data_IF_162309665814
#
_entry.id   IF_162309665814
#
_cell.length_a   1.000
_cell.length_b   1.000
_cell.length_c   1.000
_cell.angle_alpha   90.00
_cell.angle_beta   90.00
_cell.angle_gamma   90.00
#
_symmetry.space_group_name_H-M   'P 1'
#
loop_
_entity.id
_entity.type
_entity.pdbx_description
1 polymer ?
#
# COMPACT_ATOMS: atom_id res chain seq x y z
N UNK A 1 -5.17 79.99 -22.72
CA UNK A 1 -4.95 79.35 -21.07
C UNK A 1 -4.14 77.86 -20.96
N UNK A 2 -3.69 77.65 -20.21
CA UNK A 2 -2.47 76.64 -19.64
C UNK A 2 -3.65 75.16 -19.77
N UNK A 3 -3.16 73.90 -20.53
CA UNK A 3 -2.87 72.27 -20.07
C UNK A 3 -3.45 71.63 -19.03
N UNK A 4 -4.12 70.81 -18.84
CA UNK A 4 -3.09 69.43 -18.93
C UNK A 4 -3.87 68.24 -19.79
N UNK A 5 -2.50 67.98 -20.05
CA UNK A 5 -2.83 66.48 -20.54
C UNK A 5 -2.97 65.24 -19.28
N UNK A 6 -3.70 64.31 -19.42
CA UNK A 6 -3.50 63.23 -18.34
C UNK A 6 -3.46 61.98 -18.84
N UNK A 7 -2.58 61.16 -19.03
CA UNK A 7 -2.51 60.08 -19.99
C UNK A 7 -2.66 58.93 -18.40
N UNK A 8 -4.10 58.29 -18.41
CA UNK A 8 -4.07 57.28 -17.81
C UNK A 8 -3.20 56.27 -17.96
N UNK A 9 -2.27 55.92 -17.22
CA UNK A 9 -2.02 54.16 -16.94
C UNK A 9 -2.95 53.21 -16.83
N UNK A 10 -2.96 52.16 -17.37
CA UNK A 10 -4.26 51.20 -16.53
C UNK A 10 -2.66 50.19 -16.33
N UNK A 11 -3.05 50.19 -15.11
CA UNK A 11 -2.13 48.74 -14.67
C UNK A 11 -2.67 47.75 -14.85
N UNK A 12 -2.41 47.19 -15.46
CA UNK A 12 -2.60 45.69 -15.60
C UNK A 12 -2.38 45.05 -14.06
N UNK A 13 -3.24 44.78 -13.32
CA UNK A 13 -3.16 43.91 -11.73
C UNK A 13 -3.32 42.35 -12.43
N UNK A 14 -1.83 41.94 -12.87
CA UNK A 14 -1.49 40.81 -12.52
C UNK A 14 -1.98 40.23 -11.58
N UNK A 15 -2.72 38.86 -11.84
CA UNK A 15 -3.06 37.27 -10.58
C UNK A 15 -1.53 37.09 -10.40
N UNK A 16 -0.53 37.47 -9.46
CA UNK A 16 0.15 36.43 -9.27
C UNK A 16 -0.35 35.26 -7.97
N UNK A 17 0.43 34.02 -8.20
CA UNK A 17 0.14 33.22 -7.23
C UNK A 17 -0.33 33.40 -5.80
N UNK A 18 -1.24 32.92 -5.25
CA UNK A 18 -0.72 33.53 -3.41
C UNK A 18 0.33 32.85 -3.02
N UNK A 19 0.37 33.73 -1.99
CA UNK A 19 1.71 33.79 -1.06
C UNK A 19 1.63 32.05 -0.37
N UNK A 20 1.55 31.31 -0.46
CA UNK A 20 1.92 29.98 -0.06
C UNK A 20 2.88 29.74 1.40
N UNK A 21 2.33 30.62 2.55
CA UNK A 21 2.96 31.28 3.54
C UNK A 21 2.50 30.10 4.77
N UNK A 22 3.61 28.98 4.75
CA UNK A 22 3.30 27.74 5.21
C UNK A 22 3.33 28.03 6.55
N UNK A 23 2.54 28.78 7.37
CA UNK A 23 1.92 28.30 9.18
C UNK A 23 0.16 28.21 9.04
N UNK A 24 -0.39 27.92 8.21
CA UNK A 24 -1.65 27.35 8.28
C UNK A 24 -2.13 26.20 7.58
N UNK A 25 -3.03 24.78 8.18
CA UNK A 25 -3.47 24.00 7.46
C UNK A 25 -4.54 24.31 7.05
N UNK A 26 -5.04 24.09 5.57
CA UNK A 26 -6.17 23.95 4.78
C UNK A 26 -7.73 23.00 6.22
N UNK A 27 -8.33 23.94 6.51
CA UNK A 27 -9.34 23.52 7.31
C UNK A 27 -10.83 23.13 6.34
N UNK A 28 -11.06 22.25 5.79
CA UNK A 28 -12.32 22.57 5.32
C UNK A 28 -13.50 22.28 6.21
N UNK A 29 -14.96 22.12 5.73
CA UNK A 29 -16.06 22.24 6.43
C UNK A 29 -16.42 21.33 8.07
N UNK A 30 -15.63 19.99 7.45
CA UNK A 30 -15.93 18.61 8.49
C UNK A 30 -14.53 19.10 9.41
N UNK A 31 -14.44 19.91 10.53
CA UNK A 31 -13.30 20.09 11.18
C UNK A 31 -13.73 18.74 12.38
N UNK A 32 -12.32 18.15 12.16
CA UNK A 32 -11.97 17.61 13.82
C UNK A 32 -10.63 17.44 14.33
N UNK A 33 -10.20 18.19 14.75
CA UNK A 33 -8.93 18.91 15.21
C UNK A 33 -8.08 17.56 16.06
N UNK A 34 -7.06 16.87 15.33
CA UNK A 34 -6.09 15.97 15.77
C UNK A 34 -5.41 17.38 17.14
N UNK A 35 -4.89 16.56 18.67
CA UNK A 35 -4.85 16.75 19.82
C UNK A 35 -3.34 16.15 19.89
N UNK A 36 -2.20 16.72 19.29
CA UNK A 36 -0.75 16.55 19.33
C UNK A 36 -0.16 16.76 21.11
N UNK A 37 -0.49 16.20 22.00
CA UNK A 37 0.26 16.01 23.06
C UNK A 37 0.46 14.48 23.70
N UNK A 38 1.24 13.74 23.17
CA UNK A 38 2.05 13.05 24.00
C UNK A 38 3.28 13.42 24.32
N UNK A 39 3.38 13.48 26.00
CA UNK A 39 4.73 13.89 26.73
C UNK A 39 5.41 12.70 26.63
N UNK A 40 6.70 12.08 26.14
CA UNK A 40 7.72 11.17 26.52
C UNK A 40 8.32 12.00 27.72
N UNK A 41 8.99 11.01 29.03
CA UNK A 41 9.47 11.28 29.86
C UNK A 41 11.30 10.57 29.98
N UNK A 42 11.84 11.94 29.87
CA UNK A 42 13.37 11.80 30.13
C UNK A 42 14.23 10.54 31.09
N UNK A 43 15.05 9.88 30.53
CA UNK A 43 15.68 9.14 30.89
C UNK A 43 16.79 9.56 31.01
N UNK A 44 17.94 9.57 32.31
CA UNK A 44 19.39 9.75 32.37
C UNK A 44 20.19 8.98 32.35
N UNK A 45 21.27 9.00 31.41
CA UNK A 45 22.81 8.48 31.43
C UNK A 45 23.21 8.06 32.32
N UNK A 46 23.94 6.75 32.91
CA UNK A 46 24.77 6.37 33.88
C UNK A 46 25.05 5.04 33.35
N UNK A 47 26.62 5.01 32.91
CA UNK A 47 27.46 3.36 32.77
C UNK A 47 27.45 3.10 34.56
N UNK A 48 28.15 1.85 34.56
CA UNK A 48 29.17 1.29 34.66
C UNK A 48 29.58 -0.20 33.96
N UNK A 49 30.72 -0.96 33.23
CA UNK A 49 31.46 -1.99 33.46
C UNK A 49 31.11 -3.49 33.75
N UNK A 50 31.57 -4.24 32.79
CA UNK A 50 32.27 -5.45 32.35
C UNK A 50 31.49 -6.79 33.64
N UNK A 51 31.16 -7.55 32.97
CA UNK A 51 30.91 -8.97 33.38
C UNK A 51 30.48 -10.31 32.49
N UNK A 52 31.71 -10.97 32.32
CA UNK A 52 31.97 -12.48 31.45
C UNK A 52 31.05 -13.76 31.77
N UNK A 53 30.97 -14.75 30.74
CA UNK A 53 31.29 -16.57 31.63
C UNK A 53 29.26 -16.34 30.10
N UNK A 54 29.30 -17.11 29.16
CA UNK A 54 28.36 -18.25 28.38
C UNK A 54 28.42 -19.24 29.01
N UNK A 55 26.90 -19.97 29.15
CA UNK A 55 27.00 -21.43 28.97
C UNK A 55 25.90 -21.59 28.00
N UNK A 56 25.69 -22.65 27.22
CA UNK A 56 24.84 -23.25 26.31
C UNK A 56 23.76 -23.71 27.41
N UNK A 57 22.75 -24.03 27.02
CA UNK A 57 21.83 -25.45 27.68
C UNK A 57 20.62 -25.40 26.93
N UNK A 58 20.41 -26.27 26.41
CA UNK A 58 18.81 -27.40 25.78
C UNK A 58 18.18 -27.65 26.23
N UNK A 59 16.58 -27.93 25.93
CA UNK A 59 15.37 -28.00 26.48
C UNK A 59 13.89 -27.41 25.93
N UNK A 60 13.55 -28.53 25.21
CA UNK A 60 11.87 -28.79 25.19
C UNK A 60 10.73 -27.42 24.74
N UNK A 61 10.01 -27.47 24.37
CA UNK A 61 8.89 -26.98 23.76
C UNK A 61 7.95 -25.99 24.87
N UNK A 62 8.15 -24.63 25.07
CA UNK A 62 7.44 -24.18 25.85
C UNK A 62 6.02 -23.86 25.16
N UNK A 63 4.57 -24.31 26.11
CA UNK A 63 3.52 -23.30 25.65
C UNK A 63 3.42 -22.34 25.72
N UNK A 64 3.08 -21.51 24.87
CA UNK A 64 2.64 -20.54 25.41
C UNK A 64 2.34 -18.95 24.58
N UNK A 65 3.73 -18.51 24.47
CA UNK A 65 4.28 -17.53 23.65
C UNK A 65 3.91 -17.38 21.95
N UNK A 66 3.59 -16.31 21.51
CA UNK A 66 3.47 -16.52 20.03
C UNK A 66 4.75 -16.63 19.40
N UNK A 67 4.84 -16.85 18.27
CA UNK A 67 6.29 -16.66 17.36
C UNK A 67 6.76 -15.24 17.38
N UNK A 68 8.07 -14.58 17.91
CA UNK A 68 8.68 -13.29 17.87
C UNK A 68 9.23 -13.36 16.47
N UNK A 69 8.77 -12.41 15.77
CA UNK A 69 9.44 -12.15 14.19
C UNK A 69 10.49 -10.75 14.28
N UNK A 70 10.18 -9.96 14.70
CA UNK A 70 10.93 -8.54 14.95
C UNK A 70 11.02 -7.60 13.46
N UNK A 71 9.27 -7.55 13.17
CA UNK A 71 8.98 -6.85 12.14
C UNK A 71 9.10 -5.91 12.87
N UNK A 72 9.80 -4.57 11.32
CA UNK A 72 9.68 -3.23 11.78
C UNK A 72 7.87 -2.85 12.10
N UNK A 73 7.67 -2.14 12.79
CA UNK A 73 6.20 -1.60 12.78
C UNK A 73 6.21 -0.64 11.40
N UNK A 74 6.89 0.13 11.37
CA UNK A 74 6.67 1.12 9.94
C UNK A 74 6.75 0.69 8.64
N UNK A 75 7.05 -0.42 8.77
CA UNK A 75 6.67 -1.40 7.33
C UNK A 75 5.88 -2.67 7.40
N UNK A 76 5.35 -2.85 5.74
CA UNK A 76 4.43 -4.10 5.81
C UNK A 76 4.94 -5.56 6.35
N UNK A 77 4.24 -5.96 7.44
CA UNK A 77 4.11 -7.00 7.45
C UNK A 77 4.87 -8.42 6.34
N UNK A 78 4.24 -8.08 5.42
CA UNK A 78 4.84 -9.04 4.25
C UNK A 78 5.74 -8.79 3.09
N UNK A 79 6.36 -7.75 3.73
CA UNK A 79 7.68 -7.12 2.54
C UNK A 79 8.74 -8.52 2.58
N UNK A 80 9.01 -8.23 1.20
CA UNK A 80 9.69 -9.77 0.95
C UNK A 80 11.22 -8.71 0.33
N UNK A 81 11.55 -7.79 0.52
CA UNK A 81 12.91 -6.72 0.10
C UNK A 81 13.55 -5.71 1.14
N UNK A 82 13.72 -5.25 0.70
CA UNK A 82 14.43 -4.13 1.77
C UNK A 82 13.65 -2.56 1.77
N UNK A 83 12.13 -2.97 1.01
CA UNK A 83 11.74 -2.19 0.90
C UNK A 83 10.19 -1.88 2.38
N UNK A 84 9.80 -0.43 3.00
CA UNK A 84 9.01 -0.80 3.98
C UNK A 84 7.43 -1.02 3.10
N UNK A 85 7.29 -0.37 1.91
CA UNK A 85 5.88 -0.30 1.61
C UNK A 85 5.33 -1.37 0.40
N UNK A 86 5.65 -2.25 0.48
CA UNK A 86 5.48 -3.30 -0.99
C UNK A 86 5.25 -4.70 0.17
N UNK A 87 4.35 -5.29 0.28
CA UNK A 87 3.52 -5.32 -1.37
C UNK A 87 2.42 -4.16 -1.37
N UNK A 88 2.10 -3.40 -2.20
CA UNK A 88 1.23 -2.63 -2.41
C UNK A 88 0.31 -2.43 -3.22
N UNK A 89 -1.12 -1.38 -3.44
CA UNK A 89 -1.60 -1.46 -2.18
C UNK A 89 -1.80 -2.69 -1.52
N UNK A 90 -1.87 -2.56 -0.29
CA UNK A 90 -2.36 -3.47 0.96
C UNK A 90 -3.31 -3.24 2.46
N UNK A 91 -4.13 -4.01 2.32
CA UNK A 91 -4.75 -3.28 4.06
C UNK A 91 -3.90 -2.90 5.22
N UNK A 92 -2.74 -3.72 4.98
CA UNK A 92 -1.60 -3.27 6.23
C UNK A 92 -1.58 -1.24 6.27
N UNK A 93 -1.80 -1.10 5.11
CA UNK A 93 -2.01 0.54 4.99
C UNK A 93 -3.04 0.84 5.34
N UNK A 94 -3.42 1.02 5.90
CA UNK A 94 -4.87 1.49 6.37
C UNK A 94 -5.61 1.25 7.75
N UNK A 95 -6.55 2.56 7.92
CA UNK A 95 -7.35 2.37 9.73
C UNK A 95 -8.71 1.73 9.47
N UNK A 96 -9.47 1.19 10.32
CA UNK A 96 -10.64 1.29 10.35
C UNK A 96 -11.00 3.08 10.60
N UNK A 97 -12.00 2.87 9.32
CA UNK A 97 -13.38 3.80 10.26
C UNK A 97 -14.72 4.09 8.96
N UNK A 98 -15.41 3.40 10.73
CA UNK A 98 -16.66 2.77 10.20
C UNK A 98 -17.64 4.05 9.66
N UNK A 99 -16.93 5.05 9.41
CA UNK A 99 -17.63 6.23 8.74
C UNK A 99 -17.99 6.44 7.17
N UNK A 100 -16.41 5.79 6.61
CA UNK A 100 -16.63 5.57 5.48
C UNK A 100 -17.26 4.52 4.58
N UNK A 101 -17.50 4.79 3.64
CA UNK A 101 -18.32 3.69 3.11
C UNK A 101 -17.99 2.17 2.89
N UNK A 102 -16.33 2.03 2.90
CA UNK A 102 -15.85 0.39 2.74
C UNK A 102 -15.44 0.47 4.44
N UNK A 103 -15.50 0.59 5.31
CA UNK A 103 -15.28 0.67 6.76
C UNK A 103 -13.70 0.82 6.68
N UNK A 104 -12.54 1.55 5.79
CA UNK A 104 -11.34 1.60 6.09
C UNK A 104 -11.29 3.00 5.50
N UNK A 105 -9.59 3.82 5.77
CA UNK A 105 -9.13 4.59 5.36
C UNK A 105 -8.35 4.08 5.35
N UNK A 106 -6.90 4.49 4.14
CA UNK A 106 -6.02 4.74 3.63
C UNK A 106 -5.07 5.28 4.72
N UNK A 107 -4.28 4.71 5.07
CA UNK A 107 -2.92 5.22 6.66
C UNK A 107 -1.46 4.94 6.19
N UNK A 108 -0.45 5.61 5.06
CA UNK A 108 0.42 5.56 4.92
C UNK A 108 1.30 6.37 5.65
N UNK A 109 2.02 5.97 6.30
CA UNK A 109 3.16 6.50 7.28
C UNK A 109 4.03 8.29 6.91
N UNK A 110 4.47 8.80 6.83
CA UNK A 110 5.19 9.72 6.64
C UNK A 110 6.41 8.91 6.66
N UNK A 111 7.01 8.18 6.97
CA UNK A 111 8.03 7.57 7.26
C UNK A 111 8.55 6.58 5.99
N UNK A 112 7.31 6.38 5.08
CA UNK A 112 7.58 5.46 3.80
C UNK A 112 7.54 6.63 2.34
N UNK A 113 8.11 7.52 2.89
CA UNK A 113 7.88 8.39 1.68
C UNK A 113 9.00 9.46 1.33
N UNK A 114 10.47 9.09 2.11
CA UNK A 114 11.58 9.56 1.67
C UNK A 114 12.16 9.95 0.06
N UNK A 115 12.59 11.15 -0.18
CA UNK A 115 13.30 11.00 -1.32
C UNK A 115 14.82 10.20 -1.44
N UNK A 116 15.22 10.28 -2.06
CA UNK A 116 16.72 9.58 -2.10
C UNK A 116 17.98 10.97 -1.15
N UNK A 117 17.66 12.17 -0.84
CA UNK A 117 18.24 13.24 -0.40
C UNK A 117 18.01 13.43 1.43
N UNK A 118 16.53 12.57 1.34
CA UNK A 118 15.66 12.79 3.25
C UNK A 118 15.23 14.12 3.60
N UNK A 119 15.25 15.03 2.36
CA UNK A 119 14.76 16.75 2.84
C UNK A 119 13.00 16.90 1.96
N UNK A 120 12.67 16.02 1.57
CA UNK A 120 11.05 15.92 1.54
C UNK A 120 10.51 14.56 1.71
N UNK A 121 9.87 14.40 2.31
CA UNK A 121 8.69 13.27 2.65
C UNK A 121 7.35 13.74 1.95
N UNK A 122 7.40 13.13 1.05
CA UNK A 122 5.65 13.82 0.34
C UNK A 122 4.78 13.07 1.58
N UNK A 123 3.78 14.07 1.86
CA UNK A 123 2.76 14.48 2.70
C UNK A 123 2.17 13.37 2.20
N UNK A 124 2.02 12.38 2.78
CA UNK A 124 0.42 10.80 2.24
C UNK A 124 -0.80 11.82 3.20
N UNK A 125 -1.04 12.86 3.60
CA UNK A 125 -2.24 13.41 4.06
C UNK A 125 -2.70 13.18 3.22
N UNK A 126 -2.81 13.37 1.65
CA UNK A 126 -3.90 13.82 0.90
C UNK A 126 -3.97 12.52 0.06
N UNK A 127 -3.22 11.29 0.67
CA UNK A 127 -4.04 9.82 0.23
C UNK A 127 -4.74 9.06 1.63
N UNK A 128 -4.44 9.68 2.38
CA UNK A 128 -4.89 9.10 3.78
C UNK A 128 -6.43 9.63 3.52
N UNK A 129 -7.23 10.37 3.22
CA UNK A 129 -8.68 10.67 3.17
C UNK A 129 -9.56 9.71 2.28
N UNK A 130 -8.39 9.13 1.64
CA UNK A 130 -9.23 8.30 0.57
C UNK A 130 -9.54 7.15 1.54
N UNK A 131 -11.18 6.57 1.10
CA UNK A 131 -11.43 5.20 1.70
C UNK A 131 -11.01 3.67 0.71
N UNK A 132 -10.21 3.52 -0.06
CA UNK A 132 -9.48 2.96 -0.90
C UNK A 132 -8.59 2.97 -1.64
N UNK A 133 -8.02 2.26 -2.23
CA UNK A 133 -7.10 2.84 -3.48
C UNK A 133 -7.99 3.12 -4.82
N UNK A 134 -7.33 3.49 -5.88
CA UNK A 134 -7.92 3.75 -6.77
C UNK A 134 -8.59 2.35 -7.65
N UNK A 135 -9.47 2.11 -8.40
CA UNK A 135 -9.78 1.08 -9.26
C UNK A 135 -8.62 0.85 -10.49
N UNK A 136 -8.05 1.46 -10.89
CA UNK A 136 -6.92 1.40 -11.82
C UNK A 136 -5.81 1.52 -11.31
N UNK A 137 -5.71 1.31 -9.68
CA UNK A 137 -4.31 1.30 -9.35
C UNK A 137 -3.08 0.16 -10.17
N UNK A 138 -1.83 0.36 -10.02
CA UNK A 138 -1.35 -0.80 -10.19
C UNK A 138 -0.80 -1.52 -8.95
N UNK A 139 -0.04 -2.95 -9.00
CA UNK A 139 -0.19 -3.38 -7.75
C UNK A 139 1.36 -3.26 -7.88
N UNK A 140 2.28 -3.53 -6.82
CA UNK A 140 3.29 -3.93 -6.53
C UNK A 140 3.86 -4.69 -6.02
N UNK A 141 4.77 -5.21 -6.20
CA UNK A 141 5.80 -6.34 -4.79
C UNK A 141 7.48 -6.42 -5.30
N UNK A 142 7.98 -6.33 -4.36
CA UNK A 142 9.40 -6.57 -4.60
C UNK A 142 10.42 -7.61 -3.92
N UNK A 143 10.81 -8.26 -4.28
CA UNK A 143 11.39 -9.89 -4.33
C UNK A 143 12.95 -9.59 -3.93
N UNK A 144 13.93 -8.16 -4.28
CA UNK A 144 14.91 -7.92 -3.92
C UNK A 144 16.07 -8.70 -5.42
N UNK A 145 15.10 -9.23 -6.24
CA UNK A 145 15.28 -10.32 -8.02
C UNK A 145 14.74 -10.12 -8.43
N UNK A 146 14.54 -10.29 -10.13
CA UNK A 146 13.66 -10.09 -11.14
C UNK A 146 12.92 -11.45 -11.48
N UNK A 147 11.79 -11.59 -11.80
CA UNK A 147 11.14 -12.98 -11.71
C UNK A 147 11.71 -13.29 -12.96
N UNK A 148 10.99 -14.61 -13.07
CA UNK A 148 11.26 -15.29 -15.10
C UNK A 148 10.70 -14.63 -15.74
N UNK A 149 11.02 -13.95 -16.77
CA UNK A 149 10.22 -13.28 -17.29
C UNK A 149 9.09 -14.03 -18.41
N UNK A 150 9.25 -15.62 -18.31
CA UNK A 150 8.84 -16.62 -18.81
C UNK A 150 7.13 -17.08 -17.91
N UNK A 151 7.37 -16.52 -16.70
CA UNK A 151 5.77 -16.03 -16.14
C UNK A 151 5.70 -15.42 -16.24
N UNK A 152 5.32 -14.59 -16.67
CA UNK A 152 5.26 -12.76 -16.52
C UNK A 152 3.98 -12.42 -18.16
N UNK A 153 3.31 -11.89 -17.71
CA UNK A 153 2.43 -11.69 -18.67
C UNK A 153 2.06 -10.05 -19.47
N UNK A 154 3.02 -10.21 -21.37
CA UNK A 154 2.73 -8.71 -21.66
C UNK A 154 1.59 -8.27 -21.99
N UNK A 155 1.12 -7.47 -22.74
CA UNK A 155 -0.03 -6.26 -22.92
C UNK A 155 -1.12 -6.94 -23.63
N UNK A 156 -0.57 -7.89 -24.68
CA UNK A 156 -1.13 -8.47 -25.92
C UNK A 156 -1.66 -10.48 -25.34
N UNK A 157 -1.23 -10.67 -23.97
CA UNK A 157 -0.81 -12.27 -23.51
C UNK A 157 -1.97 -12.45 -22.40
N UNK A 158 -2.51 -10.98 -21.59
CA UNK A 158 -3.11 -10.74 -20.57
C UNK A 158 -4.38 -12.01 -20.12
N UNK A 159 -4.91 -12.51 -21.31
CA UNK A 159 -6.12 -13.52 -21.29
C UNK A 159 -5.11 -14.46 -20.71
N UNK A 160 -3.91 -14.98 -20.94
CA UNK A 160 -3.40 -15.88 -20.37
C UNK A 160 -3.35 -16.25 -19.05
N UNK A 161 -3.00 -15.26 -18.43
CA UNK A 161 -3.32 -14.75 -16.65
C UNK A 161 -4.41 -14.92 -16.31
N UNK A 162 -5.58 -15.40 -17.10
CA UNK A 162 -6.54 -16.35 -16.88
C UNK A 162 -6.83 -18.05 -16.82
N UNK A 163 -5.66 -18.60 -17.14
CA UNK A 163 -5.72 -19.60 -17.82
C UNK A 163 -5.44 -20.51 -16.13
N UNK A 164 -5.72 -21.64 -16.09
CA UNK A 164 -5.43 -22.57 -14.58
C UNK A 164 -4.01 -22.71 -14.45
N UNK A 165 -4.21 -23.07 -13.07
CA UNK A 165 -2.71 -23.39 -12.64
C UNK A 165 -1.55 -21.54 -13.08
N UNK A 166 -2.44 -20.56 -13.18
CA UNK A 166 -1.16 -19.71 -12.60
C UNK A 166 -0.16 -18.93 -12.10
N UNK A 167 0.88 -18.59 -11.86
CA UNK A 167 1.75 -18.32 -10.06
C UNK A 167 1.20 -16.79 -9.90
N UNK A 168 0.19 -16.37 -10.62
CA UNK A 168 0.20 -14.87 -9.74
C UNK A 168 -1.78 -14.53 -10.34
N UNK A 169 -2.53 -14.56 -9.28
CA UNK A 169 -4.07 -14.23 -9.23
C UNK A 169 -4.63 -12.92 -8.79
N UNK A 170 -5.32 -12.52 -9.18
CA UNK A 170 -5.80 -11.00 -8.82
C UNK A 170 -7.49 -11.51 -8.53
N UNK A 171 -8.13 -11.55 -7.47
CA UNK A 171 -9.89 -12.15 -7.67
C UNK A 171 -10.44 -11.18 -6.63
N UNK A 172 -11.67 -10.97 -6.78
CA UNK A 172 -12.35 -10.24 -6.16
C UNK A 172 -13.24 -11.52 -5.08
N UNK A 173 -12.90 -10.90 -3.86
CA UNK A 173 -12.95 -12.06 -2.66
C UNK A 173 -13.98 -11.98 -2.36
N UNK A 174 -15.40 -11.25 -2.69
CA UNK A 174 -16.91 -11.61 -2.88
C UNK A 174 -17.34 -12.29 -3.98
N UNK A 175 -16.71 -11.99 -5.03
CA UNK A 175 -17.33 -12.89 -5.94
C UNK A 175 -16.60 -13.83 -6.62
N UNK A 176 -15.30 -14.33 -6.03
CA UNK A 176 -14.83 -15.04 -6.85
C UNK A 176 -14.30 -14.56 -8.19
N UNK A 177 -14.13 -13.75 -9.35
CA UNK A 177 -13.86 -13.23 -10.40
C UNK A 177 -12.65 -12.53 -10.93
N UNK A 178 -12.11 -13.32 -11.53
CA UNK A 178 -10.49 -13.23 -11.31
C UNK A 178 -10.14 -12.04 -12.72
N UNK A 179 -9.12 -11.36 -12.87
CA UNK A 179 -8.94 -10.00 -13.38
C UNK A 179 -7.80 -10.41 -13.81
N UNK A 180 -8.41 -9.68 -15.37
CA UNK A 180 -7.07 -10.37 -16.38
C UNK A 180 -5.80 -9.31 -15.77
N UNK A 181 -4.32 -9.68 -16.05
CA UNK A 181 -2.97 -8.72 -15.85
C UNK A 181 -2.48 -9.06 -16.74
N UNK A 182 -1.80 -7.88 -16.67
CA UNK A 182 -0.45 -7.16 -17.66
C UNK A 182 0.35 -7.40 -15.93
N UNK A 183 1.82 -8.21 -16.24
CA UNK A 183 3.08 -8.36 -14.95
C UNK A 183 4.62 -8.02 -15.63
N UNK A 184 4.87 -7.50 -15.33
CA UNK A 184 6.33 -6.71 -15.74
C UNK A 184 7.21 -6.67 -14.57
N UNK A 185 8.49 -6.96 -14.50
CA UNK A 185 9.37 -6.19 -13.91
C UNK A 185 9.51 -4.52 -14.09
N UNK A 186 9.47 -3.96 -13.22
CA UNK A 186 10.01 -2.66 -13.31
C UNK A 186 10.88 -2.13 -13.96
N UNK A 187 11.45 -1.19 -15.06
CA UNK A 187 12.19 -1.25 -16.25
C UNK A 187 12.98 0.02 -16.00
N UNK A 188 12.64 1.26 -14.52
CA UNK A 188 12.97 2.53 -14.01
C UNK A 188 14.62 2.21 -14.18
N UNK A 189 15.21 3.01 -14.24
CA UNK A 189 16.53 3.33 -13.82
C UNK A 189 17.48 1.85 -13.56
N UNK A 190 17.32 1.29 -14.26
CA UNK A 190 18.28 0.17 -14.04
C UNK A 190 19.72 0.39 -13.99
N UNK A 191 20.31 1.19 -15.30
CA UNK A 191 21.54 2.08 -15.05
C UNK A 191 22.42 2.67 -14.00
N UNK A 192 21.13 2.94 -13.00
CA UNK A 192 21.75 3.80 -12.09
C UNK A 192 22.08 2.61 -10.84
N UNK A 193 22.38 1.01 -10.99
CA UNK A 193 23.16 0.23 -9.99
C UNK A 193 22.10 -0.13 -8.82
N UNK A 194 21.12 0.35 -9.14
CA UNK A 194 20.16 -0.17 -7.78
C UNK A 194 19.36 -1.64 -7.76
N UNK A 195 20.45 -2.64 -7.26
CA UNK A 195 20.62 -3.81 -7.40
C UNK A 195 19.45 -4.34 -6.44
N UNK A 196 18.61 -4.69 -6.87
CA UNK A 196 17.35 -5.68 -5.60
C UNK A 196 16.05 -4.72 -5.56
N UNK A 197 16.18 -3.33 -6.27
CA UNK A 197 15.05 -2.44 -5.84
C UNK A 197 13.89 -2.20 -7.08
N UNK A 198 14.10 -3.62 -8.00
CA UNK A 198 13.21 -3.68 -9.28
C UNK A 198 11.11 -4.36 -8.70
N UNK A 199 10.70 -3.44 -8.38
CA UNK A 199 9.15 -4.25 -8.57
C UNK A 199 8.83 -5.10 -9.44
N UNK A 200 8.05 -5.80 -9.28
CA UNK A 200 7.08 -6.91 -9.94
C UNK A 200 6.03 -5.61 -9.78
N UNK A 201 5.98 -5.43 -10.69
CA UNK A 201 4.37 -4.68 -11.49
C UNK A 201 3.38 -5.33 -11.95
N UNK A 202 2.00 -5.25 -11.35
CA UNK A 202 0.87 -6.09 -11.42
C UNK A 202 0.09 -5.05 -12.05
N UNK A 203 -0.75 -5.11 -13.31
CA UNK A 203 -1.54 -4.27 -13.71
C UNK A 203 -2.90 -4.63 -13.74
N UNK A 204 -4.14 -4.78 -13.03
CA UNK A 204 -5.44 -5.07 -13.65
C UNK A 204 -5.75 -4.56 -14.90
N UNK A 205 -6.03 -5.55 -16.02
CA UNK A 205 -6.54 -5.10 -17.37
C UNK A 205 -7.98 -4.84 -17.40
N UNK A 206 -8.47 -4.41 -16.51
CA UNK A 206 -10.20 -4.30 -16.15
C UNK A 206 -10.37 -3.30 -14.72
N UNK A 207 -10.84 -2.46 -14.88
CA UNK A 207 -11.27 -1.89 -13.51
C UNK A 207 -11.80 -2.30 -12.43
N UNK A 208 -11.53 -2.50 -11.31
CA UNK A 208 -11.78 -3.05 -10.31
C UNK A 208 -12.91 -2.10 -9.74
N UNK A 209 -13.58 -3.40 -9.11
CA UNK A 209 -15.12 -2.58 -8.20
C UNK A 209 -15.21 -1.70 -7.28
N UNK A 210 -15.56 -1.00 -7.62
CA UNK A 210 -15.29 0.41 -6.62
C UNK A 210 -16.61 -0.39 -5.24
N UNK A 211 -15.35 -0.08 -4.20
CA UNK A 211 -16.19 -0.63 -2.59
C UNK A 211 -15.51 -2.48 -2.52
N UNK A 212 -15.01 -3.25 -3.42
CA UNK A 212 -14.61 -4.25 -3.33
C UNK A 212 -13.22 -4.43 -2.56
N UNK A 213 -13.14 -6.07 -2.42
CA UNK A 213 -12.01 -6.14 -1.69
C UNK A 213 -11.39 -7.44 -2.84
N UNK A 214 -10.08 -7.15 -3.45
CA UNK A 214 -9.66 -8.32 -3.89
C UNK A 214 -8.34 -8.97 -3.49
N UNK A 215 -8.03 -10.34 -3.43
CA UNK A 215 -7.05 -10.82 -3.07
C UNK A 215 -6.28 -10.92 -3.91
N UNK A 216 -4.94 -10.77 -3.79
CA UNK A 216 -3.91 -11.08 -4.73
C UNK A 216 -2.74 -11.96 -4.57
N UNK A 217 -2.60 -13.08 -5.19
CA UNK A 217 -2.10 -14.37 -4.25
C UNK A 217 -0.95 -14.74 -5.27
N UNK A 218 0.54 -14.51 -4.99
CA UNK A 218 1.54 -15.07 -5.71
C UNK A 218 2.13 -16.58 -5.14
N UNK A 219 2.43 -17.66 -6.19
CA UNK A 219 2.46 -18.52 -6.42
C UNK A 219 4.09 -19.01 -5.90
N UNK A 220 4.48 -19.85 -5.20
CA UNK A 220 5.70 -20.63 -5.15
C UNK A 220 6.14 -20.81 -6.10
N UNK A 221 5.49 -21.42 -7.23
CA UNK A 221 5.80 -21.82 -8.23
C UNK A 221 6.72 -20.83 -9.35
N UNK A 222 6.77 -19.39 -8.84
CA UNK A 222 7.65 -18.41 -9.26
C UNK A 222 9.18 -18.33 -9.09
N UNK A 223 9.68 -18.25 -9.55
CA UNK A 223 11.21 -18.29 -9.99
C UNK A 223 11.74 -17.04 -10.54
N UNK A 224 13.06 -16.72 -9.67
CA UNK A 224 14.05 -15.55 -10.18
C UNK A 224 14.69 -15.80 -12.05
N UNK A 225 15.18 -14.75 -12.36
CA UNK A 225 16.07 -15.21 -14.15
C UNK A 225 16.46 -16.39 -13.79
N UNK A 226 17.25 -17.16 -12.40
CA UNK A 226 17.93 -18.01 -12.56
C UNK A 226 17.33 -19.35 -12.38
N UNK A 227 16.14 -19.41 -12.10
CA UNK A 227 15.09 -20.45 -12.05
C UNK A 227 15.41 -21.09 -10.54
N UNK A 228 15.60 -19.92 -9.51
CA UNK A 228 16.04 -20.43 -8.32
C UNK A 228 14.34 -19.87 -7.51
N UNK A 229 13.78 -20.80 -6.63
CA UNK A 229 12.91 -20.86 -5.87
C UNK A 229 12.87 -18.99 -5.23
N UNK A 230 11.57 -18.53 -5.19
CA UNK A 230 11.90 -17.40 -4.23
C UNK A 230 11.56 -17.98 -2.77
N UNK A 231 11.93 -17.18 -1.52
CA UNK A 231 11.82 -17.19 -0.24
C UNK A 231 10.64 -16.50 0.35
N UNK A 232 9.30 -17.46 0.94
CA UNK A 232 8.53 -17.42 2.32
C UNK A 232 9.05 -16.48 3.02
N UNK A 233 8.20 -15.00 3.21
CA UNK A 233 8.62 -14.72 4.35
C UNK A 233 8.12 -14.97 5.64
N UNK A 234 9.10 -15.32 6.88
CA UNK A 234 8.80 -15.95 8.07
C UNK A 234 7.14 -15.24 8.50
N UNK A 235 6.89 -13.94 8.40
CA UNK A 235 5.26 -13.70 8.26
C UNK A 235 4.11 -14.00 7.73
N UNK A 236 4.77 -14.07 6.65
CA UNK A 236 3.52 -14.98 5.75
C UNK A 236 2.86 -15.97 5.94
N UNK A 237 4.43 -17.35 6.24
CA UNK A 237 4.38 -18.29 6.42
C UNK A 237 3.20 -18.70 8.11
N UNK A 238 3.73 -17.34 8.75
CA UNK A 238 2.86 -17.90 10.44
C UNK A 238 0.93 -17.30 9.87
N UNK A 239 0.79 -16.38 9.04
CA UNK A 239 -0.24 -16.47 8.57
C UNK A 239 -0.85 -17.29 8.16
N UNK A 240 -0.33 -17.78 6.85
CA UNK A 240 -0.83 -18.86 6.42
C UNK A 240 -0.61 -20.48 6.88
N UNK A 241 -0.09 -20.72 7.63
CA UNK A 241 0.12 -21.85 8.43
C UNK A 241 -0.82 -22.17 9.50
N UNK A 242 -1.09 -21.10 10.26
CA UNK A 242 -1.90 -20.50 11.40
C UNK A 242 -0.71 -20.62 12.77
N UNK A 243 0.22 -20.23 12.35
CA UNK A 243 1.13 -19.87 13.54
C UNK A 243 1.01 -18.52 14.45
N UNK A 244 0.73 -18.62 15.84
CA UNK A 244 0.47 -18.00 16.79
C UNK A 244 1.58 -16.62 16.79
N UNK A 245 1.36 -15.05 16.31
CA UNK A 245 2.73 -14.20 16.71
C UNK A 245 2.53 -13.58 17.61
N UNK A 246 3.91 -12.53 18.22
CA UNK A 246 3.46 -11.41 18.93
C UNK A 246 3.14 -10.09 17.97
N UNK A 247 3.54 -10.01 16.62
CA UNK A 247 2.76 -9.15 16.16
C UNK A 247 1.33 -8.84 16.35
N UNK A 248 0.79 -8.00 16.93
CA UNK A 248 -0.63 -7.16 16.95
C UNK A 248 -1.40 -7.38 15.26
N UNK A 249 -0.67 -7.11 14.58
CA UNK A 249 -1.19 -6.63 13.17
C UNK A 249 -1.58 -7.82 12.54
N UNK A 250 -0.59 -9.19 12.86
CA UNK A 250 -1.27 -9.75 12.15
C UNK A 250 -2.07 -10.79 12.56
N UNK A 251 -2.30 -10.52 14.34
CA UNK A 251 -3.40 -11.69 14.93
C UNK A 251 -4.41 -10.60 14.65
N UNK A 252 -4.81 -9.35 14.47
CA UNK A 252 -5.54 -8.75 14.15
C UNK A 252 -6.36 -9.28 12.70
N UNK A 253 -5.39 -9.61 11.38
CA UNK A 253 -5.65 -9.89 10.15
C UNK A 253 -6.23 -11.27 10.02
N UNK A 254 -5.84 -12.41 11.06
CA UNK A 254 -6.49 -13.60 10.95
C UNK A 254 -7.66 -13.91 10.25
N UNK A 255 -8.72 -13.26 10.82
CA UNK A 255 -10.33 -13.58 10.19
C UNK A 255 -10.07 -13.14 8.85
N UNK A 256 -9.75 -11.71 8.57
CA UNK A 256 -9.52 -11.44 7.28
C UNK A 256 -9.07 -12.52 6.11
N UNK A 257 -7.54 -12.43 6.68
CA UNK A 257 -6.58 -13.41 5.57
C UNK A 257 -7.87 -14.88 5.72
N UNK A 258 -8.23 -15.37 6.18
CA UNK A 258 -9.26 -16.58 5.85
C UNK A 258 -9.90 -16.29 4.91
N UNK A 259 -10.67 -15.09 4.71
CA UNK A 259 -11.62 -14.98 3.28
C UNK A 259 -10.36 -14.52 2.18
N UNK A 260 -9.69 -14.50 2.71
CA UNK A 260 -8.67 -14.06 1.30
C UNK A 260 -8.27 -15.55 0.65
N UNK A 261 -7.50 -16.13 1.68
CA UNK A 261 -7.04 -17.52 1.45
C UNK A 261 -8.08 -18.56 1.30
N UNK A 262 -9.36 -18.10 1.32
CA UNK A 262 -10.24 -19.03 0.46
C UNK A 262 -10.76 -18.49 -0.49
N UNK A 263 -10.68 -17.58 -0.67
CA UNK A 263 -10.82 -16.87 -2.26
C UNK A 263 -9.84 -17.38 -3.59
N UNK A 264 -8.31 -16.93 -3.04
CA UNK A 264 -7.45 -17.87 -3.38
C UNK A 264 -7.57 -19.13 -3.97
N UNK A 265 -7.99 -19.80 -2.82
CA UNK A 265 -8.25 -21.29 -3.21
C UNK A 265 -9.29 -21.51 -4.35
N UNK A 266 -10.32 -20.50 -4.17
CA UNK A 266 -11.63 -20.99 -4.98
C UNK A 266 -11.19 -20.62 -6.61
N UNK A 267 -9.85 -19.17 -6.83
CA UNK A 267 -9.63 -18.51 -7.90
C UNK A 267 -8.38 -20.31 -8.46
N UNK A 268 -7.86 -21.03 -7.67
CA UNK A 268 -6.97 -21.89 -8.39
C UNK A 268 -5.54 -22.32 -7.81
N UNK A 269 -5.42 -21.21 -6.77
CA UNK A 269 -3.95 -20.77 -5.85
C UNK A 269 -4.22 -21.46 -4.76
N UNK A 270 -3.83 -22.60 -3.78
CA UNK A 270 -4.34 -23.65 -2.96
C UNK A 270 -3.63 -22.81 -1.91
N UNK A 271 -3.92 -22.68 -0.81
CA UNK A 271 -3.34 -21.98 0.36
C UNK A 271 -1.38 -22.31 0.74
N UNK A 272 -1.63 -23.41 0.48
CA UNK A 272 -0.27 -24.14 0.79
C UNK A 272 0.82 -23.99 -0.39
N UNK A 273 0.28 -23.71 -1.23
CA UNK A 273 0.96 -23.23 -2.46
C UNK A 273 1.66 -21.81 -2.98
N UNK A 274 0.92 -20.79 -1.75
CA UNK A 274 1.04 -19.37 -1.71
C UNK A 274 2.33 -18.91 -1.10
N UNK A 275 3.70 -18.17 -1.83
CA UNK A 275 4.66 -17.29 -1.85
C UNK A 275 4.57 -16.34 -0.89
N UNK A 276 3.48 -15.74 -1.26
CA UNK A 276 2.54 -13.99 -0.87
C UNK A 276 1.02 -14.12 -1.09
N UNK A 277 0.41 -13.52 -0.25
CA UNK A 277 -0.86 -13.01 0.10
C UNK A 277 -1.13 -12.04 0.40
N UNK A 278 -1.89 -10.86 -0.46
CA UNK A 278 -2.08 -9.83 0.48
C UNK A 278 -4.02 -9.61 -0.21
N UNK A 279 -4.29 -8.21 1.10
CA UNK A 279 -5.92 -7.89 0.45
C UNK A 279 -5.60 -6.07 -0.01
N UNK A 280 -6.02 -6.20 -1.18
CA UNK A 280 -5.95 -4.87 -1.53
C UNK A 280 -7.96 -4.15 -1.47
N UNK A 281 -8.09 -2.92 -1.05
CA UNK A 281 -9.03 -2.66 -0.77
C UNK A 281 -9.47 -1.37 -1.89
N UNK A 282 -10.32 -1.37 -2.61
CA UNK A 282 -10.88 -0.75 -3.99
C UNK A 282 -11.74 0.27 -3.13
N UNK A 283 -11.07 1.80 -3.56
CA UNK A 283 -11.91 3.02 -3.00
C UNK A 283 -13.51 3.15 -3.58
N UNK A 284 -14.43 3.31 -2.52
CA UNK A 284 -16.04 3.21 -2.75
C UNK A 284 -16.11 4.60 -4.05
N UNK A 285 -17.42 4.02 -4.70
CA UNK A 285 -18.41 4.70 -5.93
C UNK A 285 -18.11 6.57 -5.02
N UNK A 286 -18.47 6.66 -4.70
CA UNK A 286 -18.83 8.04 -3.57
C UNK A 286 -17.41 8.64 -3.56
N UNK A 287 -16.09 7.90 -3.00
CA UNK A 287 -14.63 8.52 -3.02
C UNK A 287 -14.32 9.00 -4.40
N UNK A 288 -14.58 7.70 -5.17
CA UNK A 288 -14.24 8.23 -6.76
C UNK A 288 -14.98 9.37 -7.62
N UNK A 289 -15.91 8.88 -7.91
CA UNK A 289 -16.97 9.57 -8.13
C UNK A 289 -17.88 11.35 -8.08
N UNK A 290 -17.76 11.04 -6.40
CA UNK A 290 -18.36 12.39 -5.60
C UNK A 290 -18.14 13.77 -5.91
N UNK A 291 -16.65 13.79 -6.47
CA UNK A 291 -16.42 15.21 -6.75
C UNK A 291 -17.39 15.34 -7.71
N UNK A 292 -17.28 14.88 -8.89
CA UNK A 292 -17.96 15.24 -10.46
C UNK A 292 -19.30 15.13 -10.11
N UNK A 293 -20.04 14.17 -9.19
CA UNK A 293 -21.28 13.87 -9.35
C UNK A 293 -22.10 15.41 -7.87
N UNK A 294 -20.99 16.03 -7.66
CA UNK A 294 -21.64 17.14 -6.99
C UNK A 294 -21.43 18.35 -7.67
N UNK A 295 -20.11 18.18 -8.53
CA UNK A 295 -20.42 19.11 -9.30
C UNK A 295 -21.28 19.63 -10.33
N UNK A 296 -21.79 18.34 -10.88
CA UNK A 296 -23.06 17.92 -11.40
C UNK A 296 -24.43 18.48 -11.38
N UNK A 297 -24.33 18.24 -9.86
CA UNK A 297 -25.46 18.68 -9.00
C UNK A 297 -26.09 20.19 -9.30
N UNK A 298 -24.48 21.05 -8.91
CA UNK A 298 -24.75 22.40 -8.90
C UNK A 298 -25.05 22.77 -10.22
N UNK A 299 -24.40 22.24 -11.40
CA UNK A 299 -24.85 23.22 -12.60
C UNK A 299 -26.16 23.09 -12.82
N UNK A 300 -26.38 21.62 -12.66
CA UNK A 300 -27.91 21.37 -13.01
C UNK A 300 -28.92 22.33 -11.89
N UNK A 301 -28.69 22.77 -10.76
CA UNK A 301 -29.33 23.66 -10.15
C UNK A 301 -29.26 25.17 -11.23
N UNK A 302 -27.61 25.54 -11.49
CA UNK A 302 -27.85 26.91 -11.99
C UNK A 302 -28.59 27.06 -13.47
N UNK A 303 -28.74 25.72 -14.19
CA UNK A 303 -29.72 25.55 -15.08
C UNK A 303 -30.94 25.65 -15.19
N UNK A 304 -31.58 25.29 -14.01
CA UNK A 304 -33.06 25.37 -14.06
C UNK A 304 -33.60 26.42 -13.27
N UNK A 305 -33.03 27.31 -13.38
CA UNK A 305 -32.93 28.93 -12.68
C UNK A 305 -33.13 30.16 -13.96
#
# INVERSE_FOLDING_TARGET
MRQYSLAGWLVLVGCGPPDMGNEKIWVGPSGGGLDDTIETPAGTTEDPEDGDSGSSDTGAPETGDGLELGLDPNCSPFTMADDCMTPWPSVFHTVEDPTSPTGLRLNYSRDNFYSPDGVLPVDPAMFNFADGVSPVTPILVNFGRDINPDQLWGPLDADDSLLDNVPIVLVDIDTGERVPLLTEMDRNQRDMGYDGRHALVIRPMAPLRMGARYAVGLSTTLTDTEGSPLTVSPAFAAIRDGVITTDARLEAARSRYEAVFSALDGAGLARADLLVAWELPVASESQVLGPIESMMAVADIENAA
#
